data_IF_083346305563
#
_entry.id   IF_083346305563
#
_cell.length_a   1.000
_cell.length_b   1.000
_cell.length_c   1.000
_cell.angle_alpha   90.00
_cell.angle_beta   90.00
_cell.angle_gamma   90.00
#
_symmetry.space_group_name_H-M   'P 1'
#
loop_
_entity.id
_entity.type
_entity.pdbx_description
1 polymer ?
#
# COMPACT_ATOMS: atom_id res chain seq x y z
N UNK A 1 0.88 -10.36 1.80
CA UNK A 1 0.35 -11.19 2.20
C UNK A 1 -0.09 -10.97 3.29
N UNK A 2 -1.16 -11.90 4.01
CA UNK A 2 -2.07 -12.05 5.14
C UNK A 2 -1.29 -11.96 6.48
N UNK A 3 -1.55 -11.08 7.48
CA UNK A 3 -0.27 -11.19 8.82
C UNK A 3 -0.94 -11.56 10.46
N UNK A 4 -0.64 -12.15 10.87
CA UNK A 4 -1.08 -11.90 12.63
C UNK A 4 0.04 -11.34 13.35
N UNK A 5 0.25 -10.27 14.16
CA UNK A 5 1.02 -9.56 15.09
C UNK A 5 0.53 -9.88 16.08
N UNK A 6 1.48 -10.62 16.59
CA UNK A 6 1.67 -11.47 18.44
C UNK A 6 2.07 -11.09 18.87
N UNK A 7 1.94 -9.96 20.10
CA UNK A 7 2.43 -9.29 21.24
C UNK A 7 3.11 -10.14 22.03
N UNK A 8 4.22 -10.81 22.20
CA UNK A 8 4.83 -11.50 23.32
C UNK A 8 5.08 -10.64 24.81
N UNK A 9 6.19 -9.34 24.37
CA UNK A 9 6.60 -8.81 25.58
C UNK A 9 6.18 -7.10 25.34
N UNK A 10 6.24 -6.52 26.19
CA UNK A 10 5.65 -4.76 26.19
C UNK A 10 4.25 -4.53 25.37
N UNK A 11 4.41 -3.59 24.94
CA UNK A 11 3.36 -3.04 24.44
C UNK A 11 3.57 -2.10 23.19
N UNK A 12 2.60 -1.99 21.83
CA UNK A 12 3.05 -1.18 20.61
C UNK A 12 1.19 -0.83 20.29
N UNK A 13 1.46 1.07 20.14
CA UNK A 13 0.33 1.13 19.38
C UNK A 13 0.76 1.17 18.10
N UNK A 14 -0.68 0.74 17.27
CA UNK A 14 -0.71 1.01 16.02
C UNK A 14 -1.16 1.83 15.29
N UNK A 15 -1.09 2.32 14.28
CA UNK A 15 -2.29 3.38 13.19
C UNK A 15 -2.19 2.46 12.25
N UNK A 16 -3.23 2.18 11.66
CA UNK A 16 -3.59 1.41 10.39
C UNK A 16 -4.61 2.18 9.62
N UNK A 17 -4.51 2.00 7.82
CA UNK A 17 -5.61 2.30 7.10
C UNK A 17 -5.99 1.57 6.61
N UNK A 18 -6.59 1.67 6.20
CA UNK A 18 -7.46 0.64 4.90
C UNK A 18 -6.83 0.83 3.92
N UNK A 19 -6.74 -0.48 2.65
CA UNK A 19 -5.99 -0.56 1.39
C UNK A 19 -6.50 1.14 0.20
N UNK A 20 -7.60 0.88 0.58
CA UNK A 20 -8.69 2.20 -0.37
C UNK A 20 -8.01 3.73 -0.23
N UNK A 21 -6.99 3.87 1.13
CA UNK A 21 -6.75 5.37 1.90
C UNK A 21 -5.33 5.31 0.82
N UNK A 22 -4.65 4.36 -0.06
CA UNK A 22 -3.65 4.57 -1.02
C UNK A 22 -3.47 6.06 -1.18
N UNK A 23 -4.42 6.54 -1.74
CA UNK A 23 -4.23 8.08 -2.49
C UNK A 23 -3.93 9.27 -1.59
N UNK A 24 -4.10 8.84 -0.14
CA UNK A 24 -4.20 9.91 0.76
C UNK A 24 -2.10 9.67 1.25
N UNK A 25 -1.79 8.33 1.25
CA UNK A 25 -1.17 8.06 2.19
C UNK A 25 0.58 8.23 1.12
N UNK A 26 0.70 8.89 0.54
CA UNK A 26 1.98 8.97 -0.71
C UNK A 26 2.77 7.76 -0.51
N UNK A 27 2.19 6.31 -1.14
CA UNK A 27 3.13 5.66 -1.28
C UNK A 27 4.14 5.69 -2.11
N UNK A 28 5.30 5.60 -1.84
CA UNK A 28 6.39 4.80 -2.87
C UNK A 28 6.99 3.28 -2.96
N UNK A 29 6.96 2.80 -3.66
CA UNK A 29 6.98 1.34 -3.91
C UNK A 29 6.20 0.28 -2.54
N UNK A 30 6.63 0.20 -1.27
CA UNK A 30 6.18 -0.35 -0.27
C UNK A 30 5.81 0.67 1.07
N UNK A 31 6.28 1.16 0.97
CA UNK A 31 6.28 2.61 2.04
C UNK A 31 5.33 3.85 1.74
N UNK A 32 5.16 4.44 3.19
CA UNK A 32 4.56 5.73 2.90
C UNK A 32 5.80 6.75 2.47
N UNK A 33 5.67 7.75 2.39
CA UNK A 33 6.72 9.10 2.43
C UNK A 33 6.89 9.63 3.73
N UNK A 34 5.71 9.73 4.16
CA UNK A 34 4.98 10.45 5.39
C UNK A 34 5.82 9.38 6.50
N UNK A 35 6.74 9.87 6.72
CA UNK A 35 7.67 9.46 7.92
C UNK A 35 6.87 9.36 9.51
N UNK A 36 6.23 11.30 9.83
CA UNK A 36 5.73 11.11 11.17
C UNK A 36 4.20 11.30 10.80
N UNK A 37 3.27 9.71 10.53
CA UNK A 37 2.01 9.91 10.65
C UNK A 37 1.29 10.48 11.95
N UNK A 38 1.69 10.51 13.03
CA UNK A 38 1.07 11.07 14.29
C UNK A 38 1.11 12.66 14.47
N UNK A 39 2.00 12.92 13.68
CA UNK A 39 1.99 14.46 13.27
C UNK A 39 2.70 14.93 12.02
N UNK A 40 2.25 14.87 10.29
CA UNK A 40 2.28 14.80 9.82
C UNK A 40 2.73 16.20 8.72
N UNK A 41 3.43 16.73 8.49
CA UNK A 41 3.66 17.55 7.72
C UNK A 41 2.86 17.78 6.06
N UNK A 42 2.19 18.45 6.54
CA UNK A 42 0.47 19.18 5.56
C UNK A 42 1.01 20.05 4.87
N UNK A 43 2.26 20.75 4.69
CA UNK A 43 2.62 21.18 3.99
C UNK A 43 3.43 20.87 2.55
N UNK A 44 4.06 19.36 2.77
CA UNK A 44 4.39 18.87 1.88
C UNK A 44 3.27 17.32 1.58
N UNK A 45 2.22 16.52 2.84
CA UNK A 45 1.92 15.76 2.23
C UNK A 45 0.34 16.71 2.72
N UNK A 46 -0.61 17.44 2.15
CA UNK A 46 -1.74 17.48 2.37
C UNK A 46 -2.72 16.69 2.67
N UNK A 47 -3.27 15.44 1.39
CA UNK A 47 -4.02 14.29 1.05
C UNK A 47 -4.62 13.36 2.26
N UNK A 48 -3.23 13.66 3.50
CA UNK A 48 -3.01 12.53 4.44
C UNK A 48 -4.55 13.16 5.58
N UNK A 49 -5.02 14.43 5.25
CA UNK A 49 -5.81 14.79 6.28
C UNK A 49 -7.32 13.99 5.97
N UNK A 50 -7.47 13.14 4.32
CA UNK A 50 -8.40 12.67 3.98
C UNK A 50 -8.23 11.22 4.29
N UNK A 51 -7.09 11.04 4.78
CA UNK A 51 -6.79 8.66 5.17
C UNK A 51 -7.58 9.15 6.79
N UNK A 52 -8.23 8.01 6.59
CA UNK A 52 -9.19 7.04 7.97
C UNK A 52 -8.30 6.18 8.64
N UNK A 53 -7.50 6.81 9.56
CA UNK A 53 -6.74 5.98 10.44
C UNK A 53 -7.62 5.19 11.67
N UNK A 54 -7.37 3.83 11.81
CA UNK A 54 -7.52 3.30 13.16
C UNK A 54 -6.01 3.14 13.80
N UNK A 55 -6.48 2.92 15.36
CA UNK A 55 -5.41 3.19 15.93
C UNK A 55 -5.87 2.12 17.42
N UNK A 56 -5.27 1.05 17.70
CA UNK A 56 -5.10 0.30 18.74
C UNK A 56 -3.56 0.25 19.46
N UNK A 57 -4.15 -0.09 20.86
CA UNK A 57 -2.82 -0.76 21.51
C UNK A 57 -2.64 -1.97 22.11
N UNK A 58 -1.71 -2.74 21.87
CA UNK A 58 -1.37 -4.43 21.85
C UNK A 58 -0.32 -4.45 22.96
N UNK A 59 -1.20 -5.34 23.71
CA UNK A 59 -0.46 -5.95 25.15
C UNK A 59 0.43 -7.06 25.13
N UNK A 60 1.18 -7.66 25.97
CA UNK A 60 1.67 -8.87 25.86
C UNK A 60 0.30 -10.44 26.06
N UNK A 61 0.09 -10.83 25.02
CA UNK A 61 -0.89 -11.72 24.46
C UNK A 61 -1.62 -11.61 23.80
N UNK A 62 -1.90 -10.00 23.52
CA UNK A 62 -3.18 -10.28 22.12
C UNK A 62 -2.60 -10.08 21.13
N UNK A 63 -3.37 -10.13 19.80
CA UNK A 63 -3.01 -11.45 18.39
C UNK A 63 -3.80 -10.21 17.98
N UNK A 64 -3.24 -9.24 17.03
CA UNK A 64 -3.71 -8.32 15.98
C UNK A 64 -3.48 -9.07 14.48
N UNK A 65 -4.92 -9.54 14.11
CA UNK A 65 -4.74 -9.93 12.54
C UNK A 65 -4.46 -8.38 11.71
N UNK A 66 -3.80 -8.51 10.80
CA UNK A 66 -3.74 -7.40 9.58
C UNK A 66 -3.92 -8.00 8.33
N UNK A 67 -4.95 -7.75 7.78
CA UNK A 67 -5.33 -8.67 6.48
C UNK A 67 -4.03 -7.99 5.03
N UNK A 68 -3.61 -8.59 4.39
CA UNK A 68 -3.07 -8.20 3.30
C UNK A 68 -3.83 -6.63 2.82
N UNK A 69 -2.70 -6.03 2.24
CA UNK A 69 -2.23 -4.41 1.46
C UNK A 69 -2.68 -3.37 2.46
N UNK A 70 -3.09 -3.82 4.02
CA UNK A 70 -3.17 -2.65 5.19
C UNK A 70 -2.23 -1.85 5.32
N UNK A 71 -2.21 -0.95 4.61
CA UNK A 71 -0.89 -0.30 6.02
C UNK A 71 -0.76 -0.25 7.05
N UNK A 72 0.28 -0.12 8.26
CA UNK A 72 0.37 -0.03 9.66
C UNK A 72 1.50 1.09 9.65
N UNK A 73 1.88 1.52 10.85
CA UNK A 73 2.48 1.88 11.34
C UNK A 73 2.14 1.27 12.51
N UNK A 74 3.37 1.16 13.27
CA UNK A 74 4.11 0.28 15.11
C UNK A 74 5.07 1.34 15.65
N UNK A 75 4.58 1.68 16.80
CA UNK A 75 5.06 2.56 18.07
C UNK A 75 5.73 1.67 19.03
N UNK A 76 6.65 1.37 19.94
CA UNK A 76 6.51 1.04 21.15
C UNK A 76 6.66 1.53 22.36
N UNK A 77 5.60 1.41 23.08
CA UNK A 77 5.44 2.69 23.86
C UNK A 77 6.35 2.08 25.34
N UNK A 78 6.78 1.18 25.50
CA UNK A 78 7.41 0.24 26.50
C UNK A 78 9.21 0.81 25.94
N UNK A 79 10.54 0.75 26.86
CA UNK A 79 11.68 0.70 26.86
C UNK A 79 11.96 -0.09 25.96
N UNK A 80 11.62 -2.07 26.21
CA UNK A 80 11.69 -2.42 24.75
C UNK A 80 9.76 -3.40 24.45
N UNK A 81 9.80 -3.91 23.35
CA UNK A 81 8.94 -4.77 23.34
C UNK A 81 9.29 -6.04 21.90
N UNK A 82 8.68 -7.05 22.38
CA UNK A 82 8.93 -8.33 21.23
C UNK A 82 7.64 -8.67 20.58
N UNK A 83 7.95 -8.88 19.49
CA UNK A 83 6.21 -9.28 19.01
C UNK A 83 6.67 -10.49 17.73
N UNK A 84 5.87 -11.31 17.24
CA UNK A 84 6.09 -12.21 15.94
C UNK A 84 5.32 -12.04 15.27
N UNK A 85 5.68 -11.90 14.07
CA UNK A 85 4.40 -11.69 12.93
C UNK A 85 4.92 -13.02 12.32
N UNK A 86 3.76 -13.74 11.74
CA UNK A 86 3.15 -15.07 10.73
C UNK A 86 2.47 -14.09 9.76
N UNK A 87 3.22 -14.49 8.54
CA UNK A 87 2.32 -14.32 6.94
C UNK A 87 2.23 -15.47 6.63
N UNK A 88 1.09 -15.32 5.48
CA UNK A 88 0.78 -16.32 4.58
C UNK A 88 -0.04 -15.85 3.72
N UNK A 89 -0.64 -16.71 2.51
CA UNK A 89 -0.89 -16.44 1.13
C UNK A 89 -2.31 -16.67 1.70
N UNK A 90 -3.13 -15.42 1.35
CA UNK A 90 -4.49 -15.25 1.35
C UNK A 90 -4.74 -16.02 -0.02
N UNK A 91 -4.33 -15.95 -1.23
CA UNK A 91 -4.78 -16.31 -2.79
C UNK A 91 -4.30 -17.51 -2.74
N UNK A 92 -4.45 -17.80 -4.04
CA UNK A 92 -3.06 -19.16 -5.04
C UNK A 92 -1.92 -18.55 -4.44
N UNK A 93 -0.84 -19.57 -4.70
CA UNK A 93 0.36 -19.41 -4.65
C UNK A 93 1.23 -18.67 -5.72
N UNK A 94 0.55 -18.91 -7.43
CA UNK A 94 1.04 -18.87 -8.04
C UNK A 94 0.75 -17.28 -8.62
N UNK A 95 -0.48 -16.61 -7.78
CA UNK A 95 -0.29 -15.24 -7.83
C UNK A 95 0.93 -14.31 -7.52
N UNK A 96 1.39 -14.86 -6.30
CA UNK A 96 2.87 -14.50 -5.30
C UNK A 96 3.92 -14.75 -6.16
N UNK A 97 5.09 -13.89 -5.94
CA UNK A 97 6.60 -14.11 -6.83
C UNK A 97 7.36 -15.41 -5.94
N UNK A 98 7.86 -16.37 -6.40
CA UNK A 98 8.07 -17.29 -5.62
C UNK A 98 9.87 -17.01 -5.22
N UNK A 99 10.32 -15.91 -5.54
CA UNK A 99 11.47 -15.43 -4.88
C UNK A 99 11.46 -14.08 -4.05
N UNK A 100 10.27 -13.95 -3.59
CA UNK A 100 9.80 -13.12 -2.92
C UNK A 100 9.97 -13.69 -1.13
N UNK A 101 11.07 -13.92 -0.84
CA UNK A 101 11.70 -14.38 0.86
C UNK A 101 10.28 -13.51 1.54
N UNK A 102 10.07 -12.09 1.51
CA UNK A 102 9.53 -11.09 2.74
C UNK A 102 8.37 -10.58 2.25
N UNK A 103 7.70 -11.26 1.41
CA UNK A 103 5.99 -10.81 0.89
C UNK A 103 6.00 -9.51 0.44
N UNK A 104 6.54 -8.56 0.39
CA UNK A 104 6.84 -7.22 -0.41
C UNK A 104 6.27 -7.01 -1.61
N UNK A 105 6.87 -7.82 -2.89
CA UNK A 105 6.87 -7.69 -3.94
C UNK A 105 5.18 -7.71 -4.09
N UNK A 106 4.92 -7.21 -5.08
CA UNK A 106 3.73 -6.77 -5.95
C UNK A 106 3.35 -8.35 -6.31
N UNK A 107 1.86 -8.83 -6.43
CA UNK A 107 1.41 -10.27 -7.18
C UNK A 107 1.39 -9.63 -8.33
N UNK A 108 1.98 -11.28 -8.94
CA UNK A 108 2.87 -11.63 -10.56
C UNK A 108 1.71 -10.43 -11.91
N UNK A 109 0.43 -10.82 -11.53
CA UNK A 109 -0.24 -10.50 -12.33
C UNK A 109 -0.45 -9.12 -12.42
N UNK A 110 -0.16 -8.12 -11.50
CA UNK A 110 0.56 -6.68 -11.10
C UNK A 110 1.24 -6.26 -11.81
N UNK A 111 2.93 -7.08 -11.20
CA UNK A 111 3.59 -6.32 -11.76
C UNK A 111 4.32 -6.65 -13.64
N UNK A 112 3.16 -7.79 -13.83
CA UNK A 112 3.18 -8.57 -15.49
C UNK A 112 2.41 -6.77 -16.21
N UNK A 113 1.75 -6.69 -15.60
CA UNK A 113 0.58 -5.22 -16.38
C UNK A 113 1.43 -3.89 -16.49
N UNK A 114 2.00 -3.53 -15.01
CA UNK A 114 3.16 -2.44 -15.10
C UNK A 114 4.51 -2.61 -16.00
N UNK A 115 4.64 -4.01 -15.77
CA UNK A 115 6.01 -4.15 -17.25
C UNK A 115 5.14 -4.16 -18.73
N UNK A 116 4.69 -4.17 -18.70
CA UNK A 116 4.09 -4.27 -20.41
C UNK A 116 3.67 -2.71 -20.48
N UNK A 117 2.88 -1.79 -19.28
CA UNK A 117 2.29 -0.84 -19.86
C UNK A 117 3.94 0.34 -20.00
N UNK A 118 4.56 0.17 -19.04
CA UNK A 118 6.11 0.82 -19.20
C UNK A 118 6.55 0.68 -20.61
N UNK A 119 6.40 -0.65 -20.93
CA UNK A 119 7.13 -1.25 -22.45
C UNK A 119 6.39 -0.01 -23.74
N UNK A 120 4.59 -0.20 -23.33
CA UNK A 120 3.68 0.55 -24.04
C UNK A 120 4.51 2.13 -24.26
N UNK A 121 4.54 2.90 -22.87
CA UNK A 121 4.95 3.98 -23.00
C UNK A 121 5.97 4.54 -23.54
N UNK A 122 7.62 3.75 -23.15
CA UNK A 122 8.55 3.61 -23.87
C UNK A 122 8.33 3.68 -25.32
N UNK A 123 7.70 2.99 -25.88
CA UNK A 123 7.12 2.83 -27.43
C UNK A 123 6.89 4.08 -27.74
N UNK A 124 6.03 4.76 -26.85
CA UNK A 124 5.34 5.74 -27.07
C UNK A 124 6.46 7.32 -27.61
N UNK A 125 7.18 6.91 -26.36
CA UNK A 125 8.40 8.45 -26.20
C UNK A 125 9.15 8.43 -27.48
N UNK A 126 9.59 7.38 -27.71
CA UNK A 126 10.36 7.03 -29.14
C UNK A 126 9.73 7.83 -30.62
N UNK A 127 8.57 7.40 -30.98
CA UNK A 127 7.23 7.84 -31.93
C UNK A 127 6.89 9.11 -32.05
N UNK A 128 6.73 9.60 -30.72
CA UNK A 128 6.34 11.17 -30.42
C UNK A 128 7.30 12.10 -30.04
N UNK A 129 6.58 13.14 -30.17
CA UNK A 129 7.47 14.59 -29.55
C UNK A 129 7.14 14.75 -28.26
N UNK A 130 7.88 15.19 -27.37
CA UNK A 130 7.41 15.04 -25.86
C UNK A 130 6.05 15.76 -25.45
N UNK A 131 5.64 16.68 -26.11
CA UNK A 131 4.37 17.41 -25.74
C UNK A 131 3.26 16.33 -26.58
N UNK A 132 3.23 15.83 -26.95
CA UNK A 132 2.65 14.69 -27.66
C UNK A 132 2.28 13.54 -26.55
N UNK A 133 2.90 13.23 -26.08
CA UNK A 133 3.71 12.15 -24.90
C UNK A 133 3.26 12.41 -23.66
N UNK A 134 3.07 13.56 -23.04
CA UNK A 134 2.71 14.37 -22.12
C UNK A 134 1.17 14.30 -22.17
N UNK A 135 0.87 14.68 -23.32
CA UNK A 135 -0.89 14.62 -23.19
C UNK A 135 -1.50 13.47 -23.43
N UNK A 136 -0.68 12.52 -23.69
CA UNK A 136 -1.57 10.80 -24.21
C UNK A 136 -1.29 10.36 -23.11
N UNK A 137 -0.09 10.73 -21.73
CA UNK A 137 -0.12 10.39 -20.38
C UNK A 137 -1.11 10.74 -19.61
N UNK A 138 -1.66 11.53 -19.85
CA UNK A 138 -2.80 12.85 -19.27
C UNK A 138 -3.84 12.38 -19.35
N UNK A 139 -4.33 11.87 -20.67
CA UNK A 139 -5.35 10.74 -21.28
C UNK A 139 -5.27 9.51 -20.84
N UNK A 140 -4.16 8.90 -20.62
CA UNK A 140 -4.34 7.50 -20.07
C UNK A 140 -4.59 7.58 -18.04
N UNK A 141 -3.82 8.74 -18.05
CA UNK A 141 -4.37 8.67 -16.28
C UNK A 141 -6.41 9.01 -15.69
N UNK A 142 -6.46 9.97 -17.03
CA UNK A 142 -7.48 9.87 -17.18
C UNK A 142 -8.58 8.72 -17.30
N UNK A 143 -8.20 7.94 -17.98
CA UNK A 143 -8.92 6.41 -18.23
C UNK A 143 -9.06 5.29 -17.47
N UNK A 144 -7.73 5.55 -16.31
CA UNK A 144 -7.53 4.57 -15.30
C UNK A 144 -8.23 5.48 -13.88
N UNK A 145 -8.70 6.87 -13.88
CA UNK A 145 -9.64 7.30 -12.89
C UNK A 145 -10.69 6.73 -13.03
N UNK A 146 -11.13 6.90 -14.45
CA UNK A 146 -12.20 6.42 -14.77
C UNK A 146 -13.21 4.96 -14.50
N UNK A 147 -12.02 4.12 -14.88
CA UNK A 147 -11.91 2.25 -14.58
C UNK A 147 -11.85 2.73 -13.50
N UNK A 148 -11.20 2.69 -12.13
CA UNK A 148 -11.15 2.90 -10.59
C UNK A 148 -13.01 3.20 -10.37
N UNK A 149 -13.10 4.69 -11.12
CA UNK A 149 -14.82 4.53 -9.97
C UNK A 149 -15.81 3.71 -10.67
N UNK A 150 -15.77 3.67 -11.91
CA UNK A 150 -16.49 1.84 -12.00
C UNK A 150 -16.48 1.10 -11.65
N UNK A 151 -14.70 0.44 -11.23
CA UNK A 151 -14.36 -0.49 -10.19
C UNK A 151 -15.06 -0.57 -8.81
N UNK A 152 -15.48 0.38 -8.12
CA UNK A 152 -15.78 0.87 -7.04
C UNK A 152 -17.01 0.96 -6.68
N UNK A 153 -17.97 1.46 -8.04
CA UNK A 153 -19.22 1.15 -7.59
C UNK A 153 -19.64 -0.46 -7.96
N UNK A 154 -18.91 -1.27 -8.47
CA UNK A 154 -19.07 -2.52 -8.87
C UNK A 154 -19.00 -2.78 -7.27
N UNK A 155 -18.27 -2.73 -6.72
CA UNK A 155 -17.63 -3.40 -5.16
C UNK A 155 -18.67 -2.59 -4.63
N UNK A 156 -19.39 -1.58 -4.42
CA UNK A 156 -20.22 -0.92 -3.44
C UNK A 156 -22.16 -1.63 -4.04
N UNK A 157 -22.61 -2.21 -4.76
CA UNK A 157 -23.50 -2.79 -5.19
C UNK A 157 -23.52 -4.26 -5.15
#
# INVERSE_FOLDING_TARGET
MDNVLIQVHGTKRLIMFKPSDIDYLYIDGDKSLVNDIENPDFATYPLVRQATYYTGIIKPGDCLYIPALWFHNVKSLDTYAISVNVFWYHLKADFYEPKDLYGNKDLVPFSRTIGQLAKSLNELDKQLPPVYVDFYAKRLRSYLDNYIKEYERKLNN
#
